data_IF_515489688523
#
_entry.id   IF_515489688523
#
_cell.length_a   1.000
_cell.length_b   1.000
_cell.length_c   1.000
_cell.angle_alpha   90.00
_cell.angle_beta   90.00
_cell.angle_gamma   90.00
#
_symmetry.space_group_name_H-M   'P 1'
#
loop_
_entity.id
_entity.type
_entity.pdbx_description
1 polymer ?
#
# COMPACT_ATOMS: atom_id res chain seq x y z
N UNK A 1 0.13 6.78 7.80
CA UNK A 1 1.76 6.35 7.22
C UNK A 1 1.31 5.25 6.39
N UNK A 2 1.54 5.49 5.29
CA UNK A 2 1.17 4.46 3.70
C UNK A 2 2.65 4.04 3.53
N UNK A 3 2.54 2.27 3.55
CA UNK A 3 4.01 2.13 3.15
C UNK A 3 3.56 1.46 1.44
N UNK A 4 4.54 2.10 0.76
CA UNK A 4 4.09 1.68 -1.10
C UNK A 4 5.56 0.80 -1.29
N UNK A 5 5.02 0.18 -2.51
CA UNK A 5 5.65 -0.54 -3.22
C UNK A 5 5.73 -0.15 -4.90
N UNK A 6 6.81 -0.01 -4.88
CA UNK A 6 7.34 0.26 -6.63
C UNK A 6 6.88 -1.29 -7.85
N UNK A 7 5.94 -1.58 -7.99
CA UNK A 7 5.23 -2.47 -8.98
C UNK A 7 5.17 -2.40 -10.24
N UNK A 8 5.20 -1.10 -10.74
CA UNK A 8 5.47 -1.00 -12.08
C UNK A 8 4.16 -1.36 -12.88
N UNK A 9 2.82 -1.58 -12.35
CA UNK A 9 1.82 -2.60 -12.27
C UNK A 9 1.77 -4.18 -12.65
N UNK A 10 2.86 -4.57 -12.17
CA UNK A 10 3.61 -5.86 -11.89
C UNK A 10 2.42 -7.12 -10.59
N UNK A 11 2.16 -7.69 -10.65
CA UNK A 11 1.14 -8.48 -9.47
C UNK A 11 0.34 -7.99 -9.25
N UNK A 12 -0.29 -6.67 -9.40
CA UNK A 12 -1.19 -5.92 -9.25
C UNK A 12 -1.30 -4.66 -9.96
N UNK A 13 -2.54 -3.13 -10.19
CA UNK A 13 -2.18 -2.47 -11.01
C UNK A 13 -2.20 -1.48 -9.87
N UNK A 14 -1.04 -0.52 -10.01
CA UNK A 14 -0.56 0.97 -9.69
C UNK A 14 -1.73 1.84 -9.43
N UNK A 15 -1.62 1.98 -8.14
CA UNK A 15 -2.63 3.02 -7.65
C UNK A 15 -2.21 3.94 -6.93
N UNK A 16 -1.07 4.23 -6.71
CA UNK A 16 -0.18 5.39 -5.64
C UNK A 16 0.90 6.32 -7.06
N UNK A 17 0.83 7.29 -7.14
CA UNK A 17 1.72 8.66 -7.30
C UNK A 17 2.44 8.72 -5.98
N UNK A 18 4.17 8.43 -6.10
CA UNK A 18 5.01 8.84 -4.68
C UNK A 18 6.07 9.25 -5.10
N UNK A 19 6.58 10.21 -4.72
CA UNK A 19 8.04 11.03 -4.95
C UNK A 19 8.61 10.50 -3.63
N UNK A 20 9.74 9.89 -3.40
CA UNK A 20 10.84 9.48 -2.97
C UNK A 20 11.87 10.20 -2.41
N UNK A 21 11.37 11.08 -0.98
CA UNK A 21 12.63 11.34 -0.17
C UNK A 21 13.45 10.98 0.67
N UNK A 22 14.33 10.17 0.44
CA UNK A 22 15.32 9.42 0.81
C UNK A 22 14.85 8.89 1.88
N UNK A 23 16.13 8.69 3.08
CA UNK A 23 15.79 7.92 4.16
C UNK A 23 14.51 8.69 5.33
N UNK A 24 13.91 9.75 4.90
CA UNK A 24 13.08 10.56 6.07
C UNK A 24 11.27 10.36 5.53
N UNK A 25 11.67 9.48 3.87
CA UNK A 25 10.40 8.91 3.69
C UNK A 25 10.16 9.53 2.21
N UNK A 26 8.84 9.35 2.16
CA UNK A 26 8.55 10.36 0.74
C UNK A 26 6.65 11.58 0.71
N UNK A 27 6.75 11.63 -0.36
CA UNK A 27 5.18 12.23 -0.35
C UNK A 27 4.36 11.39 -1.15
N UNK A 28 2.71 11.17 -1.05
CA UNK A 28 2.11 10.48 -1.69
C UNK A 28 1.29 11.87 -2.62
N UNK A 29 1.76 11.71 -3.54
CA UNK A 29 0.98 13.00 -4.45
C UNK A 29 -0.48 12.54 -4.99
N UNK A 30 -1.10 10.92 -5.19
CA UNK A 30 -2.34 10.83 -6.02
C UNK A 30 -2.19 9.28 -5.47
N UNK A 31 -3.51 9.07 -5.16
CA UNK A 31 -3.65 7.25 -4.49
C UNK A 31 -5.36 7.76 -4.87
N UNK A 32 -5.64 6.61 -5.87
CA UNK A 32 -7.29 5.99 -6.50
C UNK A 32 -6.99 4.54 -6.93
N UNK A 33 -7.94 4.08 -6.36
CA UNK A 33 -8.39 2.59 -6.78
C UNK A 33 -9.09 2.71 -8.45
N UNK A 34 -9.86 3.81 -8.44
CA UNK A 34 -10.52 4.38 -10.28
C UNK A 34 -9.88 4.59 -10.89
N UNK A 35 -9.15 6.00 -10.51
CA UNK A 35 -8.89 6.97 -11.07
C UNK A 35 -7.53 7.13 -11.84
N UNK A 36 -7.05 6.08 -12.03
CA UNK A 36 -5.32 5.88 -12.25
C UNK A 36 -5.00 6.78 -13.44
N UNK A 37 -3.43 7.27 -13.14
CA UNK A 37 -2.82 8.03 -14.18
C UNK A 37 -1.65 6.71 -14.02
N UNK A 38 -1.06 7.53 -15.78
CA UNK A 38 0.41 7.04 -15.80
C UNK A 38 1.16 7.40 -15.38
N UNK A 39 1.28 8.39 -14.09
CA UNK A 39 2.33 8.84 -13.15
C UNK A 39 2.29 8.02 -11.88
N UNK A 40 1.23 6.91 -12.01
CA UNK A 40 1.21 5.89 -11.07
C UNK A 40 1.98 4.59 -11.20
N UNK A 41 3.12 4.19 -10.80
CA UNK A 41 4.39 3.36 -10.55
C UNK A 41 4.23 2.66 -9.56
N UNK A 42 3.37 3.04 -8.56
CA UNK A 42 3.38 2.23 -7.14
C UNK A 42 2.02 1.42 -6.52
N UNK A 43 2.03 0.78 -5.74
CA UNK A 43 1.05 0.39 -5.15
C UNK A 43 0.97 0.55 -3.44
N UNK A 44 -0.05 0.66 -2.83
CA UNK A 44 -0.39 0.31 -1.05
C UNK A 44 -0.20 -0.79 -0.66
N UNK A 45 1.06 -1.19 -0.12
CA UNK A 45 2.18 -2.51 0.49
C UNK A 45 1.16 -3.03 1.09
N UNK A 46 -0.08 -2.44 2.03
CA UNK A 46 -1.29 -2.99 2.58
C UNK A 46 -0.60 -2.93 4.00
N UNK A 47 0.24 -2.22 4.50
CA UNK A 47 0.47 -1.93 5.85
C UNK A 47 0.30 -0.17 5.94
N UNK A 48 -0.12 -0.08 6.82
CA UNK A 48 -0.38 1.29 7.59
C UNK A 48 -0.45 1.79 8.73
N UNK A 49 0.33 2.79 8.92
CA UNK A 49 0.35 3.10 10.39
C UNK A 49 -0.73 4.31 10.98
N UNK A 50 -1.23 4.37 11.58
CA UNK A 50 -2.25 5.87 12.07
C UNK A 50 -2.20 6.24 13.29
N UNK A 51 -2.51 7.63 13.14
CA UNK A 51 -2.60 7.78 15.10
C UNK A 51 -4.40 7.91 15.34
N UNK A 52 -4.45 7.83 16.30
CA UNK A 52 -5.88 7.52 16.54
C UNK A 52 -7.00 8.44 16.56
N UNK A 53 -6.67 9.53 16.21
CA UNK A 53 -7.36 10.71 15.99
C UNK A 53 -8.01 10.45 14.75
N UNK A 54 -7.11 9.92 13.56
CA UNK A 54 -7.47 9.86 12.09
C UNK A 54 -8.84 8.94 11.54
N UNK A 55 -9.19 8.38 12.98
CA UNK A 55 -10.62 7.74 13.47
C UNK A 55 -11.45 8.48 14.10
N UNK A 56 -11.53 9.22 14.25
CA UNK A 56 -12.17 10.33 14.90
C UNK A 56 -12.98 11.01 13.54
N UNK A 57 -14.35 11.18 14.28
CA UNK A 57 -15.61 11.47 13.45
C UNK A 57 -16.02 10.32 12.08
N UNK A 58 -15.34 9.29 12.27
CA UNK A 58 -16.47 8.01 11.26
C UNK A 58 -17.08 7.84 12.13
N UNK A 59 -18.41 7.34 11.34
CA UNK A 59 -19.49 7.09 11.96
C UNK A 59 -19.13 5.36 12.52
N UNK A 60 -19.94 5.15 13.98
CA UNK A 60 -19.81 3.68 14.48
C UNK A 60 -20.79 2.72 13.98
N UNK A 61 -20.49 2.11 13.98
CA UNK A 61 -21.07 0.45 13.09
C UNK A 61 -20.83 0.36 11.77
N UNK A 62 -20.40 1.34 10.81
CA UNK A 62 -20.46 1.49 9.41
C UNK A 62 -19.57 1.01 8.67
N UNK A 63 -19.50 -0.36 7.49
CA UNK A 63 -18.21 -0.41 6.91
C UNK A 63 -17.72 0.41 6.42
N UNK A 64 -16.45 0.68 6.10
CA UNK A 64 -15.59 1.60 5.86
C UNK A 64 -14.47 0.57 4.92
N UNK A 65 -14.10 1.77 3.41
CA UNK A 65 -13.06 1.46 1.99
C UNK A 65 -11.75 2.17 3.42
N UNK A 66 -10.78 1.13 3.31
CA UNK A 66 -9.42 2.01 4.09
C UNK A 66 -9.28 2.96 2.86
N UNK A 67 -9.69 3.24 1.43
CA UNK A 67 -9.17 3.90 1.01
C UNK A 67 -9.38 5.08 0.61
N UNK A 68 -10.77 5.23 1.05
CA UNK A 68 -11.22 6.69 1.57
C UNK A 68 -10.47 7.61 2.82
N UNK A 69 -10.50 6.15 3.45
CA UNK A 69 -9.61 7.25 5.01
C UNK A 69 -8.05 7.66 4.54
N UNK A 70 -7.52 7.11 3.45
CA UNK A 70 -6.12 7.49 2.99
C UNK A 70 -6.39 8.25 2.21
N UNK A 71 -7.38 8.81 1.20
CA UNK A 71 -8.11 9.84 0.33
C UNK A 71 -8.25 11.31 1.42
N UNK A 72 -8.81 10.89 2.16
CA UNK A 72 -9.00 12.39 3.02
C UNK A 72 -7.84 12.45 4.18
N UNK A 73 -7.13 11.75 4.19
CA UNK A 73 -5.91 11.75 4.73
C UNK A 73 -4.80 12.87 3.73
N UNK A 74 -4.68 12.49 2.65
CA UNK A 74 -3.88 13.11 1.52
C UNK A 74 -4.35 14.39 1.39
N UNK A 75 -5.75 14.45 1.14
CA UNK A 75 -6.65 15.90 0.71
C UNK A 75 -6.08 16.69 1.74
N UNK A 76 -6.21 16.33 3.20
CA UNK A 76 -5.56 17.06 4.18
C UNK A 76 -4.03 17.61 4.09
N UNK A 77 -3.33 17.12 3.50
CA UNK A 77 -1.80 16.73 3.01
C UNK A 77 -1.13 16.45 4.65
N UNK A 78 -2.27 15.11 5.25
CA UNK A 78 -1.63 14.39 6.42
C UNK A 78 -1.20 12.83 6.42
N UNK A 79 -0.97 13.18 5.32
CA UNK A 79 -0.27 11.03 4.12
C UNK A 79 0.98 11.20 3.79
N UNK A 80 1.62 10.70 5.09
CA UNK A 80 3.07 10.26 5.14
C UNK A 80 3.57 8.88 3.96
N UNK A 81 4.20 8.58 3.65
CA UNK A 81 4.36 7.03 2.96
C UNK A 81 6.39 7.14 3.08
N UNK A 82 6.23 5.82 3.47
CA UNK A 82 7.81 4.93 2.94
C UNK A 82 7.81 3.99 2.21
N UNK A 83 8.91 4.33 1.30
CA UNK A 83 8.35 2.93 -0.02
C UNK A 83 9.45 1.56 1.18
N UNK A 84 8.75 0.49 0.35
CA UNK A 84 9.25 -0.71 0.63
C UNK A 84 10.16 -1.29 -0.18
N UNK A 85 11.46 -1.57 -0.29
CA UNK A 85 12.13 -2.41 -1.24
C UNK A 85 11.50 -3.66 -2.04
N UNK A 86 11.10 -4.18 -0.93
CA UNK A 86 10.86 -6.02 -1.22
C UNK A 86 9.55 -5.78 -1.65
N UNK A 87 9.73 -7.43 -2.68
CA UNK A 87 7.99 -7.20 -3.21
C UNK A 87 7.24 -7.57 -2.34
N UNK A 88 5.95 -7.87 -2.55
CA UNK A 88 4.66 -8.59 -1.42
C UNK A 88 4.77 -9.81 -2.24
N UNK A 89 4.08 -10.73 -1.78
CA UNK A 89 3.28 -11.98 -2.13
C UNK A 89 1.59 -12.12 -1.29
N UNK A 90 0.87 -12.50 -2.36
CA UNK A 90 -0.53 -12.46 -1.92
C UNK A 90 -0.79 -13.85 -2.57
N UNK A 91 -2.09 -14.76 -1.83
CA UNK A 91 -2.58 -15.41 -2.43
C UNK A 91 -4.01 -15.49 -2.67
N UNK A 92 -4.69 -14.23 -2.82
CA UNK A 92 -5.88 -14.12 -3.34
C UNK A 92 -6.59 -14.87 -4.90
N UNK A 93 -5.13 -15.27 -5.48
CA UNK A 93 -5.30 -15.13 -6.69
C UNK A 93 -4.15 -17.19 -6.68
N UNK A 94 -5.09 -18.02 -8.08
CA UNK A 94 -3.79 -19.20 -8.14
C UNK A 94 -2.39 -18.82 -8.61
N UNK A 95 -2.28 -17.73 -9.28
CA UNK A 95 -0.88 -17.40 -9.67
C UNK A 95 -0.25 -16.90 -8.10
N UNK A 96 -0.49 -15.84 -7.45
CA UNK A 96 -0.52 -15.47 -6.60
C UNK A 96 -0.30 -16.90 -5.69
N UNK A 97 -0.78 -17.85 -5.49
CA UNK A 97 -0.84 -18.67 -4.52
C UNK A 97 0.50 -19.47 -5.12
N UNK A 98 0.64 -20.01 -5.98
CA UNK A 98 1.70 -20.63 -6.68
C UNK A 98 3.37 -19.99 -6.78
N UNK A 99 3.55 -18.74 -7.15
CA UNK A 99 4.63 -17.77 -6.41
C UNK A 99 4.96 -17.44 -5.12
N UNK A 100 3.99 -17.33 -4.00
CA UNK A 100 4.12 -17.78 -2.96
C UNK A 100 5.05 -19.17 -2.13
N UNK A 101 4.26 -19.82 -2.59
CA UNK A 101 4.47 -21.66 -2.59
C UNK A 101 5.63 -21.53 -2.58
N UNK A 102 6.13 -21.06 -3.91
CA UNK A 102 7.64 -21.32 -4.81
C UNK A 102 8.46 -20.41 -3.75
N UNK A 103 8.17 -18.98 -3.40
CA UNK A 103 9.08 -18.65 -2.65
C UNK A 103 9.42 -19.16 -1.25
N UNK A 104 8.39 -19.56 -0.55
CA UNK A 104 8.04 -20.25 0.87
C UNK A 104 9.05 -21.71 0.96
N UNK A 105 8.88 -22.39 -0.23
CA UNK A 105 9.70 -23.64 -0.44
C UNK A 105 11.06 -23.18 -0.70
N UNK A 106 12.00 -22.04 -1.17
CA UNK A 106 12.66 -22.15 -1.80
C UNK A 106 13.77 -21.11 -0.30
N UNK A 107 12.52 -20.32 0.50
CA UNK A 107 13.49 -19.54 1.83
C UNK A 107 12.89 -20.77 2.83
N UNK A 108 14.03 -21.28 3.34
CA UNK A 108 14.29 -22.08 4.89
C UNK A 108 13.76 -20.54 5.82
N UNK A 109 11.94 -20.86 6.44
CA UNK A 109 12.22 -19.57 7.13
C UNK A 109 11.99 -20.44 8.61
N UNK A 110 13.51 -19.92 9.31
CA UNK A 110 13.72 -20.62 11.00
C UNK A 110 12.62 -20.27 11.57
N UNK A 111 11.78 -20.65 11.84
CA UNK A 111 10.83 -20.58 12.94
C UNK A 111 11.28 -20.61 14.43
N UNK A 112 12.31 -21.00 14.76
CA UNK A 112 13.20 -21.55 15.73
C UNK A 112 12.94 -20.50 16.58
#
# INVERSE_FOLDING_TARGET
MMTVFRNEGKWDTSNVEFEGGGVEGGKILAYSKTNRTPRMHYIDYGLGVFRAEAFQGLPKGEPRDLAELYADLLRRKQLAAVEVQERFYEIGSPEGLRETAEFLAGERVDLG
#
